data_IF_751090866509
#
_entry.id   IF_751090866509
#
_cell.length_a   1.000
_cell.length_b   1.000
_cell.length_c   1.000
_cell.angle_alpha   90.00
_cell.angle_beta   90.00
_cell.angle_gamma   90.00
#
_symmetry.space_group_name_H-M   'P 1'
#
loop_
_entity.id
_entity.type
_entity.pdbx_description
1 polymer ?
#
# COMPACT_ATOMS: atom_id res chain seq x y z
N UNK A 1 -23.08 -18.85 -7.57
CA UNK A 1 -22.56 -19.07 -6.04
C UNK A 1 -21.02 -18.90 -5.64
N UNK A 2 -20.34 -17.32 -6.13
CA UNK A 2 -19.01 -16.99 -5.88
C UNK A 2 -19.48 -15.48 -5.02
N UNK A 3 -19.45 -14.87 -3.83
CA UNK A 3 -19.42 -14.20 -2.63
C UNK A 3 -20.07 -12.97 -3.32
N UNK A 4 -21.30 -12.25 -3.27
CA UNK A 4 -21.76 -11.58 -2.48
C UNK A 4 -20.97 -10.87 -1.00
N UNK A 5 -19.98 -10.69 -1.23
CA UNK A 5 -19.50 -10.66 0.34
C UNK A 5 -19.00 -9.27 0.31
N UNK A 6 -19.63 -8.18 1.13
CA UNK A 6 -19.63 -7.17 1.27
C UNK A 6 -17.81 -7.24 1.84
N UNK A 7 -16.99 -6.15 1.21
CA UNK A 7 -15.49 -5.91 2.17
C UNK A 7 -14.97 -4.46 2.40
N UNK A 8 -14.08 -4.32 3.14
CA UNK A 8 -13.43 -2.87 3.13
C UNK A 8 -11.90 -2.98 3.30
N UNK A 9 -11.46 -2.09 2.48
CA UNK A 9 -9.76 -2.04 2.02
C UNK A 9 -9.27 -1.64 3.76
N UNK A 10 -9.00 -2.44 4.76
CA UNK A 10 -8.69 -2.03 5.81
C UNK A 10 -8.12 -3.48 6.28
N UNK A 11 -6.09 -3.06 6.48
CA UNK A 11 -5.40 -3.34 6.93
C UNK A 11 -5.05 -3.87 8.72
N UNK A 12 -5.30 -4.39 9.08
CA UNK A 12 -4.81 -4.51 10.30
C UNK A 12 -3.22 -5.06 10.94
N UNK A 13 -2.30 -4.51 11.14
CA UNK A 13 -1.02 -5.00 11.06
C UNK A 13 -1.20 -5.75 12.32
N UNK A 14 -0.35 -7.28 12.02
CA UNK A 14 -0.45 -8.29 12.92
C UNK A 14 0.77 -8.14 13.80
N UNK A 15 0.88 -8.64 15.13
CA UNK A 15 1.86 -8.10 15.94
C UNK A 15 2.16 -6.52 16.32
N UNK A 16 1.35 -5.62 16.19
CA UNK A 16 1.50 -4.34 16.65
C UNK A 16 -0.38 -4.04 16.84
N UNK A 17 -0.19 -3.54 18.20
CA UNK A 17 -1.80 -3.18 18.27
C UNK A 17 -1.65 -1.94 18.56
N UNK A 18 -2.89 -1.41 17.73
CA UNK A 18 -3.12 0.09 17.19
C UNK A 18 -2.48 0.49 15.94
N UNK A 19 -1.99 -0.43 15.24
CA UNK A 19 -1.21 0.20 13.78
C UNK A 19 -2.33 -0.93 12.75
N UNK A 20 -3.28 0.02 12.00
CA UNK A 20 -3.72 -0.08 10.44
C UNK A 20 -3.35 0.38 9.45
N UNK A 21 -4.17 0.34 8.55
CA UNK A 21 -3.59 0.79 7.16
C UNK A 21 -4.95 0.88 6.56
N UNK A 22 -5.39 1.96 5.60
CA UNK A 22 -7.12 1.63 4.70
C UNK A 22 -6.77 2.75 3.56
N UNK A 23 -7.16 1.92 2.39
CA UNK A 23 -6.92 2.42 2.05
C UNK A 23 -8.84 3.56 1.51
N UNK A 24 -8.92 4.69 1.60
CA UNK A 24 -9.64 5.76 1.47
C UNK A 24 -10.16 5.97 0.45
N UNK A 25 -11.43 7.07 -0.17
CA UNK A 25 -11.58 7.87 -1.39
C UNK A 25 -11.44 8.85 -0.78
N UNK A 26 -10.86 9.76 -1.68
CA UNK A 26 -10.61 11.05 -1.58
C UNK A 26 -11.82 11.50 -1.87
N UNK A 27 -12.36 12.08 -2.64
CA UNK A 27 -14.01 12.40 -2.92
C UNK A 27 -15.12 11.21 -3.07
N UNK A 28 -15.85 11.37 -2.08
CA UNK A 28 -17.43 9.91 -1.89
C UNK A 28 -18.29 10.82 -2.76
N UNK A 29 -18.23 12.13 -3.21
CA UNK A 29 -19.17 12.69 -3.94
C UNK A 29 -19.42 12.75 -5.23
N UNK A 30 -18.15 12.28 -5.65
CA UNK A 30 -18.13 12.16 -7.60
C UNK A 30 -18.00 10.70 -7.71
N UNK A 31 -18.58 9.69 -6.87
CA UNK A 31 -18.81 8.02 -6.88
C UNK A 31 -19.77 8.15 -7.84
N UNK A 32 -20.57 8.46 -8.97
CA UNK A 32 -22.10 8.98 -8.78
C UNK A 32 -22.52 7.62 -10.21
N UNK A 33 -22.02 6.36 -10.20
CA UNK A 33 -22.58 5.54 -10.23
C UNK A 33 -22.11 4.18 -9.86
N UNK A 34 -21.98 4.17 -8.48
CA UNK A 34 -21.12 2.80 -8.22
C UNK A 34 -19.59 2.20 -8.70
N UNK A 35 -19.07 2.84 -9.42
CA UNK A 35 -17.80 2.98 -10.01
C UNK A 35 -16.40 3.43 -9.25
N UNK A 36 -16.10 2.10 -8.72
CA UNK A 36 -14.96 3.11 -7.86
C UNK A 36 -13.91 3.85 -8.76
N UNK A 37 -13.41 4.75 -8.51
CA UNK A 37 -12.19 5.35 -9.37
C UNK A 37 -10.94 5.29 -8.46
N UNK A 38 -10.11 4.27 -9.08
CA UNK A 38 -8.28 4.42 -8.96
C UNK A 38 -7.80 5.27 -8.65
N UNK A 39 -7.78 6.20 -9.21
CA UNK A 39 -7.76 7.49 -9.04
C UNK A 39 -7.76 8.71 -7.91
N UNK A 40 -8.83 8.03 -7.19
CA UNK A 40 -9.34 8.73 -6.15
C UNK A 40 -9.36 7.98 -5.31
N UNK A 41 -8.59 7.05 -4.99
CA UNK A 41 -7.77 6.07 -3.65
C UNK A 41 -6.72 6.66 -2.93
N UNK A 42 -6.74 7.28 -1.77
CA UNK A 42 -5.45 7.13 -0.90
C UNK A 42 -5.30 6.04 0.52
N UNK A 43 -4.08 5.55 0.26
CA UNK A 43 -3.47 4.56 1.24
C UNK A 43 -3.26 5.85 2.74
N UNK A 44 -3.53 5.57 3.73
CA UNK A 44 -3.54 6.64 5.21
C UNK A 44 -3.34 5.22 6.26
N UNK A 45 -2.40 5.25 7.16
CA UNK A 45 -2.49 4.59 8.54
C UNK A 45 -2.24 5.57 9.50
N UNK A 46 -3.16 4.83 10.49
CA UNK A 46 -3.24 4.90 12.28
C UNK A 46 -2.41 4.22 12.92
N UNK A 47 -1.28 4.75 13.95
CA UNK A 47 -0.95 4.18 15.43
C UNK A 47 -1.52 4.09 16.78
N UNK A 48 -2.83 4.60 16.60
CA UNK A 48 -3.51 4.76 17.72
C UNK A 48 -5.07 4.54 17.99
N UNK A 49 -5.15 3.08 16.75
CA UNK A 49 -6.34 2.52 17.01
C UNK A 49 -7.72 3.17 16.16
N UNK A 50 -6.85 4.15 15.58
CA UNK A 50 -7.64 5.18 14.09
C UNK A 50 -7.92 6.24 14.99
N UNK A 51 -7.45 6.86 15.86
CA UNK A 51 -7.69 8.34 16.34
C UNK A 51 -7.26 9.28 15.18
N UNK A 52 -6.10 9.40 15.35
CA UNK A 52 -5.51 10.13 13.80
C UNK A 52 -5.00 9.02 12.91
N UNK A 53 -5.08 9.72 11.52
CA UNK A 53 -4.75 9.25 10.35
C UNK A 53 -3.73 10.26 9.34
N UNK A 54 -2.79 9.30 9.35
CA UNK A 54 -1.45 9.99 8.36
C UNK A 54 -1.91 9.44 7.07
N UNK A 55 -1.04 10.03 5.63
CA UNK A 55 -0.44 9.56 4.76
C UNK A 55 0.53 8.03 4.73
N UNK A 56 0.72 7.46 4.42
CA UNK A 56 1.49 6.93 4.09
C UNK A 56 3.12 7.62 3.31
N UNK A 57 4.20 8.01 4.04
CA UNK A 57 5.30 8.21 3.77
C UNK A 57 5.92 7.54 2.53
N UNK A 58 6.36 8.46 1.06
CA UNK A 58 7.03 7.13 0.30
C UNK A 58 8.21 7.39 0.81
N UNK A 59 9.07 5.75 0.39
CA UNK A 59 10.42 5.56 0.28
C UNK A 59 11.50 7.31 -0.75
N UNK A 60 12.22 7.38 -0.14
CA UNK A 60 13.22 8.90 -0.10
C UNK A 60 13.85 8.06 -1.46
N UNK A 61 14.37 6.74 -1.90
CA UNK A 61 15.32 5.68 -3.00
C UNK A 61 14.27 5.12 -3.42
N UNK A 62 14.62 4.57 -4.69
CA UNK A 62 14.08 2.90 -5.06
C UNK A 62 14.86 2.48 -4.94
N UNK A 63 14.94 0.81 -5.78
CA UNK A 63 15.93 -0.46 -5.28
C UNK A 63 16.84 -0.06 -6.32
N UNK A 64 17.42 1.02 -6.97
CA UNK A 64 18.87 1.24 -7.63
C UNK A 64 19.08 2.51 -7.13
N UNK A 65 18.87 2.78 -5.72
CA UNK A 65 19.60 4.20 -5.16
C UNK A 65 19.17 5.32 -5.13
N UNK A 66 18.62 5.38 -6.59
CA UNK A 66 18.19 6.53 -7.10
C UNK A 66 16.16 7.76 -6.12
N UNK A 67 17.02 8.97 -6.23
CA UNK A 67 16.07 9.48 -5.04
C UNK A 67 14.38 9.32 -5.73
N UNK A 68 13.69 9.08 -5.01
CA UNK A 68 12.10 9.14 -5.76
C UNK A 68 11.89 10.66 -5.43
N UNK A 69 11.27 11.18 -6.74
CA UNK A 69 11.04 12.90 -6.46
C UNK A 69 9.15 12.47 -6.16
N UNK A 70 9.12 12.43 -5.06
CA UNK A 70 7.31 12.30 -4.49
C UNK A 70 7.96 13.16 -3.45
N UNK A 71 8.36 14.81 -3.39
CA UNK A 71 8.20 15.19 -2.05
C UNK A 71 7.04 15.48 -1.53
N UNK A 72 6.64 15.13 -0.34
CA UNK A 72 5.80 15.60 0.32
C UNK A 72 5.88 17.03 1.25
N UNK A 73 5.76 18.18 -0.13
CA UNK A 73 5.81 19.42 -0.18
C UNK A 73 4.42 19.69 0.09
N UNK A 74 3.97 20.73 1.31
CA UNK A 74 2.84 21.40 1.72
C UNK A 74 2.86 23.21 0.86
N UNK A 75 3.65 22.61 -0.26
CA UNK A 75 3.67 23.93 -1.32
C UNK A 75 4.01 23.60 -2.55
N UNK A 76 3.41 22.60 -3.02
CA UNK A 76 2.37 22.52 -4.60
C UNK A 76 1.53 23.35 -4.60
N UNK A 77 1.29 24.35 -5.51
CA UNK A 77 0.26 25.05 -5.84
C UNK A 77 -1.00 24.37 -6.70
N UNK A 78 -0.88 22.64 -7.13
CA UNK A 78 -1.84 22.35 -7.55
C UNK A 78 -1.75 21.19 -6.73
N UNK A 79 -3.26 20.86 -6.11
CA UNK A 79 -2.92 20.34 -4.44
C UNK A 79 -2.89 18.77 -4.96
N UNK A 80 -1.52 18.28 -5.31
CA UNK A 80 -1.30 17.00 -5.58
C UNK A 80 -0.15 16.51 -4.06
N UNK A 81 -1.16 15.82 -3.24
CA UNK A 81 -0.05 15.03 -2.12
C UNK A 81 0.28 13.97 -1.95
N UNK A 82 1.31 13.76 -3.09
CA UNK A 82 2.42 12.30 -3.53
C UNK A 82 2.63 12.17 -2.06
N UNK A 83 2.42 10.47 -2.53
CA UNK A 83 2.29 9.48 -1.27
C UNK A 83 2.30 8.38 -1.81
N UNK A 84 2.89 7.23 -0.23
CA UNK A 84 2.51 6.16 -1.07
C UNK A 84 1.51 5.22 -0.95
N UNK A 85 0.55 5.17 -1.92
CA UNK A 85 -0.02 4.05 -2.08
C UNK A 85 -0.03 2.73 -1.96
N UNK A 86 -0.85 1.65 -1.42
CA UNK A 86 -0.76 0.12 -1.74
C UNK A 86 -2.11 -0.58 -2.38
N UNK A 87 -2.02 -1.39 -2.51
CA UNK A 87 -2.85 -2.30 -3.05
C UNK A 87 -3.14 -2.96 -1.63
N UNK A 88 -4.59 -3.12 -2.17
CA UNK A 88 -5.50 -4.61 -0.95
C UNK A 88 -6.18 -4.69 -1.49
N UNK A 89 -7.13 -5.36 -1.10
CA UNK A 89 -8.60 -6.90 -1.33
C UNK A 89 -9.23 -6.05 -2.68
N UNK A 90 -8.94 -4.64 -3.26
CA UNK A 90 -9.53 -4.23 -4.31
C UNK A 90 -8.91 -4.20 -5.36
N UNK A 91 -7.93 -4.82 -5.57
CA UNK A 91 -7.09 -5.04 -6.20
C UNK A 91 -7.20 -6.46 -7.05
N UNK A 92 -8.08 -7.27 -6.43
CA UNK A 92 -8.71 -8.60 -6.52
C UNK A 92 -9.85 -8.94 -7.58
N UNK A 93 -10.58 -7.25 -7.38
CA UNK A 93 -11.70 -6.95 -7.71
C UNK A 93 -11.51 -6.79 -9.45
N UNK A 94 -10.20 -5.40 -9.31
CA UNK A 94 -10.04 -4.94 -10.18
C UNK A 94 -8.87 -5.38 -11.27
N UNK A 95 -8.76 -6.30 -12.12
CA UNK A 95 -7.83 -7.57 -12.66
C UNK A 95 -6.74 -6.84 -13.14
N UNK A 96 -6.67 -5.48 -13.34
CA UNK A 96 -5.92 -4.93 -14.11
C UNK A 96 -4.63 -4.36 -12.75
N UNK A 97 -4.84 -4.73 -11.72
CA UNK A 97 -3.76 -4.77 -10.72
C UNK A 97 -3.65 -5.96 -9.83
N UNK A 98 -3.33 -7.18 -10.76
CA UNK A 98 -3.09 -8.20 -9.80
C UNK A 98 -2.03 -8.05 -8.95
N UNK A 99 -2.34 -7.70 -7.27
CA UNK A 99 -1.54 -7.50 -6.36
C UNK A 99 -1.97 -8.27 -5.55
N UNK A 100 -0.73 -8.41 -5.25
CA UNK A 100 -1.02 -9.49 -3.60
C UNK A 100 -1.32 -8.77 -2.70
N UNK A 101 -2.29 -9.39 -1.91
CA UNK A 101 -2.54 -8.10 -0.38
C UNK A 101 -1.27 -7.90 0.21
N UNK A 102 -1.72 -7.22 1.33
CA UNK A 102 -0.37 -6.73 2.15
C UNK A 102 -0.06 -8.16 3.10
N UNK A 103 1.05 -7.93 3.31
CA UNK A 103 1.19 -9.34 3.87
C UNK A 103 2.11 -8.67 5.00
N UNK A 104 1.66 -8.62 6.61
CA UNK A 104 1.99 -8.46 7.77
C UNK A 104 1.97 -10.24 8.91
N UNK A 105 2.69 -10.46 9.75
CA UNK A 105 2.25 -11.55 10.73
C UNK A 105 2.84 -11.46 12.02
N UNK A 106 2.27 -12.00 13.20
CA UNK A 106 2.75 -11.87 14.43
C UNK A 106 3.98 -12.24 14.39
N UNK A 107 4.33 -13.17 13.56
CA UNK A 107 5.74 -14.16 13.19
C UNK A 107 6.77 -13.17 13.41
N UNK A 108 6.20 -12.22 12.55
CA UNK A 108 7.32 -11.28 12.32
C UNK A 108 6.83 -9.51 12.17
N UNK A 109 7.19 -9.15 14.04
CA UNK A 109 6.36 -8.01 13.79
C UNK A 109 7.62 -6.45 13.43
N UNK A 110 6.66 -5.82 13.32
CA UNK A 110 7.17 -4.48 12.16
C UNK A 110 7.24 -4.87 11.06
N UNK A 111 7.61 -5.71 10.45
CA UNK A 111 7.46 -6.60 9.16
C UNK A 111 6.10 -6.29 8.33
N UNK A 112 6.30 -5.38 6.99
CA UNK A 112 5.00 -5.28 6.51
C UNK A 112 5.61 -5.31 4.90
N UNK A 113 4.81 -6.15 4.14
CA UNK A 113 5.20 -6.15 2.58
C UNK A 113 4.06 -5.92 1.66
N UNK A 114 3.95 -4.93 0.69
CA UNK A 114 2.71 -4.39 0.11
C UNK A 114 2.96 -4.36 -1.32
N UNK A 115 2.63 -4.79 -2.11
CA UNK A 115 2.76 -3.83 -3.54
C UNK A 115 1.74 -2.34 -3.98
N UNK A 116 2.52 -1.56 -4.15
CA UNK A 116 1.72 -0.28 -4.29
C UNK A 116 2.07 0.65 -5.60
N UNK A 117 2.08 1.87 -5.68
CA UNK A 117 2.30 3.08 -6.21
C UNK A 117 3.03 4.11 -5.49
N UNK A 118 4.55 5.22 -6.05
CA UNK A 118 4.34 6.14 -5.35
C UNK A 118 3.82 7.52 -6.23
N UNK A 119 2.67 7.85 -5.67
CA UNK A 119 2.22 8.55 -6.68
C UNK A 119 0.45 9.19 -5.67
N UNK A 120 -0.22 10.06 -6.49
CA UNK A 120 -1.08 10.71 -6.10
C UNK A 120 -2.56 9.74 -6.69
N UNK A 121 -2.24 8.27 -6.54
CA UNK A 121 -3.08 7.15 -6.93
C UNK A 121 -2.55 5.99 -6.95
N UNK A 122 -3.47 5.03 -7.11
CA UNK A 122 -3.11 3.75 -7.32
C UNK A 122 -2.31 3.41 -8.65
N UNK A 123 -2.37 3.94 -9.04
CA UNK A 123 -2.40 4.10 -10.57
C UNK A 123 -0.86 3.98 -10.95
N UNK A 124 -0.24 3.81 -11.98
CA UNK A 124 1.05 3.91 -12.39
C UNK A 124 2.18 2.68 -12.06
N UNK A 125 3.67 2.72 -11.93
CA UNK A 125 4.48 1.67 -12.03
C UNK A 125 4.46 1.27 -10.71
N UNK A 126 3.82 -0.37 -10.36
CA UNK A 126 3.50 -1.16 -9.32
C UNK A 126 5.08 -1.39 -8.88
N UNK A 127 4.92 -1.45 -7.72
CA UNK A 127 6.52 -2.40 -6.93
C UNK A 127 6.32 -2.23 -5.70
N UNK A 128 7.14 -3.39 -5.25
CA UNK A 128 7.25 -4.14 -3.48
C UNK A 128 7.59 -3.21 -2.71
N UNK A 129 6.88 -2.93 -1.60
CA UNK A 129 7.60 -2.05 -0.86
C UNK A 129 7.46 -2.52 0.46
N UNK A 130 8.84 -2.52 1.47
CA UNK A 130 8.94 -2.93 2.77
C UNK A 130 8.50 -2.25 4.24
N UNK A 131 7.91 -1.85 5.04
CA UNK A 131 8.63 -1.38 6.46
C UNK A 131 9.11 -2.85 7.42
N UNK A 132 9.36 -2.05 8.40
CA UNK A 132 10.46 -2.70 9.07
C UNK A 132 10.48 -1.81 10.44
N UNK A 133 9.56 -1.19 10.52
CA UNK A 133 9.69 -0.12 11.64
C UNK A 133 7.30 -0.12 12.08
N UNK A 134 7.00 -0.74 11.61
CA UNK A 134 5.24 -1.01 11.86
C UNK A 134 4.82 0.15 10.90
N UNK A 135 5.45 0.35 9.61
CA UNK A 135 4.39 1.04 8.43
C UNK A 135 4.83 2.56 9.02
N UNK A 136 5.96 2.60 9.50
CA UNK A 136 6.50 4.38 10.24
C UNK A 136 7.30 4.71 8.62
N UNK A 137 8.52 4.23 8.49
CA UNK A 137 8.74 4.23 7.15
C UNK A 137 8.50 2.99 6.24
N UNK A 138 9.14 3.10 4.94
CA UNK A 138 9.13 2.08 3.63
C UNK A 138 10.25 2.20 3.01
N UNK A 139 10.72 1.17 2.74
CA UNK A 139 11.62 1.18 1.37
C UNK A 139 11.18 0.27 0.07
N UNK A 140 11.43 0.67 -1.06
CA UNK A 140 11.06 0.31 -2.51
C UNK A 140 12.11 -1.07 -2.55
N UNK A 141 11.98 -2.29 -2.66
CA UNK A 141 12.51 -3.26 -2.67
C UNK A 141 12.43 -3.58 -4.28
N UNK A 142 11.72 -3.62 -4.90
CA UNK A 142 11.60 -4.32 -6.54
C UNK A 142 10.90 -3.43 -7.40
N UNK A 143 10.93 -3.39 -8.28
CA UNK A 143 10.49 -2.50 -9.63
C UNK A 143 9.66 -4.01 -10.28
N UNK A 144 8.10 -3.93 -10.17
CA UNK A 144 7.13 -4.86 -10.95
C UNK A 144 6.18 -5.45 -9.71
N UNK A 145 5.28 -5.90 -10.63
CA UNK A 145 4.43 -7.03 -9.51
C UNK A 145 5.15 -8.62 -9.25
N UNK A 146 5.31 -8.49 -8.16
CA UNK A 146 5.74 -9.92 -7.60
C UNK A 146 4.96 -10.47 -6.58
N UNK A 147 5.08 -12.47 -6.17
CA UNK A 147 4.53 -12.66 -5.13
C UNK A 147 5.60 -12.83 -4.41
N UNK A 148 5.30 -12.31 -2.94
CA UNK A 148 6.83 -12.35 -1.80
C UNK A 148 5.61 -13.17 -0.31
N UNK A 149 6.85 -13.44 0.39
CA UNK A 149 6.76 -13.87 1.68
C UNK A 149 8.11 -13.45 2.46
N UNK A 150 8.15 -14.20 3.51
CA UNK A 150 8.89 -14.07 4.42
C UNK A 150 8.93 -15.50 5.63
N UNK A 151 9.75 -16.07 6.01
CA UNK A 151 10.05 -16.87 6.46
C UNK A 151 11.15 -17.13 7.75
N UNK A 152 11.77 -17.49 8.99
CA UNK A 152 12.16 -17.48 10.41
C UNK A 152 12.14 -16.57 10.61
N UNK A 153 10.67 -15.78 11.34
CA UNK A 153 10.67 -14.65 12.00
C UNK A 153 10.58 -13.02 10.96
N UNK A 154 10.62 -13.64 9.78
CA UNK A 154 11.11 -12.43 9.39
C UNK A 154 12.73 -12.16 8.69
N UNK A 155 13.31 -13.38 9.27
CA UNK A 155 15.14 -13.16 8.81
C UNK A 155 15.39 -13.40 7.40
N UNK A 156 14.14 -14.26 6.71
CA UNK A 156 14.17 -14.52 5.23
C UNK A 156 12.96 -13.95 4.65
N UNK A 157 13.35 -13.45 3.66
CA UNK A 157 12.31 -13.03 2.70
C UNK A 157 12.23 -13.44 1.15
N UNK A 158 11.37 -13.56 0.26
CA UNK A 158 11.20 -14.13 -0.85
C UNK A 158 10.10 -13.38 -1.54
N UNK A 159 11.07 -13.45 -2.72
CA UNK A 159 10.05 -12.94 -3.81
C UNK A 159 10.10 -13.57 -5.28
N UNK A 160 8.71 -13.75 -6.23
CA UNK A 160 9.18 -14.32 -7.03
C UNK A 160 8.52 -13.48 -8.18
N UNK A 161 8.93 -13.07 -9.39
CA UNK A 161 8.42 -12.16 -9.98
C UNK A 161 7.06 -12.74 -10.61
N UNK A 162 5.98 -12.14 -10.96
CA UNK A 162 4.26 -12.02 -11.00
C UNK A 162 4.51 -11.95 -13.07
N UNK A 163 4.85 -12.83 -13.54
CA UNK A 163 4.44 -12.94 -15.11
C UNK A 163 2.69 -13.05 -15.47
N UNK A 164 2.41 -12.28 -16.26
CA UNK A 164 0.96 -12.44 -16.87
C UNK A 164 1.71 -13.25 -18.05
N UNK A 165 1.17 -14.40 -18.00
CA UNK A 165 0.51 -15.34 -19.16
C UNK A 165 0.14 -14.89 -20.16
#
# INVERSE_FOLDING_TARGET
DVTDDSFVELHRVEGLRGVYIANVLKNSSESTNNKINLNEIISKVTFDNGGEWQVLKPPEFDDDGQPLYCHLVPRSNNGDNCSLQINQRLSEIFPVTRAVPVLSRKSAVGIIMATGTVNNSLKGHQGVFMSTDGAVTWKHLLQGNYLFGFGDHGGVIVAVKFYKL
#
